data_IF_038420809644
#
_entry.id   IF_038420809644
#
_cell.length_a   1.000
_cell.length_b   1.000
_cell.length_c   1.000
_cell.angle_alpha   90.00
_cell.angle_beta   90.00
_cell.angle_gamma   90.00
#
_symmetry.space_group_name_H-M   'P 1'
#
loop_
_entity.id
_entity.type
_entity.pdbx_description
1 polymer ?
#
# COMPACT_ATOMS: atom_id res chain seq x y z
N UNK A 1 10.55 2.45 12.39
CA UNK A 1 10.09 3.60 13.28
C UNK A 1 11.65 5.05 12.95
N UNK A 2 12.33 4.58 12.22
CA UNK A 2 13.35 5.51 12.03
C UNK A 2 13.21 6.63 10.97
N UNK A 3 12.49 6.58 10.05
CA UNK A 3 11.74 7.43 8.77
C UNK A 3 10.11 8.04 9.63
N UNK A 4 9.59 7.17 9.46
CA UNK A 4 7.66 7.13 10.35
C UNK A 4 7.53 7.36 11.44
N UNK A 5 8.42 7.92 12.40
CA UNK A 5 8.44 7.98 13.37
C UNK A 5 7.12 6.87 14.64
N UNK A 6 6.54 5.95 13.81
CA UNK A 6 5.93 4.73 14.17
C UNK A 6 6.41 3.72 14.76
N UNK A 7 6.15 2.72 15.96
CA UNK A 7 6.43 1.30 15.79
C UNK A 7 5.51 0.65 14.51
N UNK A 8 6.43 0.21 13.82
CA UNK A 8 5.82 -1.22 12.44
C UNK A 8 4.86 -1.67 13.08
N UNK A 9 3.90 -1.64 12.33
CA UNK A 9 2.81 -2.86 12.93
C UNK A 9 1.76 -2.17 13.51
N UNK A 10 1.79 -1.30 14.00
CA UNK A 10 1.16 -0.38 14.35
C UNK A 10 -0.29 -0.37 13.60
N UNK A 11 -1.19 -0.10 12.27
CA UNK A 11 -2.08 -0.44 12.23
C UNK A 11 -2.44 -1.79 12.49
N UNK A 12 -1.59 -2.89 12.53
CA UNK A 12 -1.92 -4.36 12.40
C UNK A 12 -2.55 -4.40 13.71
N UNK A 13 -1.82 -4.06 14.60
CA UNK A 13 -2.40 -4.40 16.08
C UNK A 13 -3.76 -3.73 16.38
N UNK A 14 -3.92 -2.12 15.25
CA UNK A 14 -5.13 -1.79 15.67
C UNK A 14 -6.24 -2.40 14.74
N UNK A 15 -6.09 -3.76 14.01
CA UNK A 15 -6.63 -3.94 12.92
C UNK A 15 -6.85 -3.07 11.61
N UNK A 16 -6.56 -2.62 11.15
CA UNK A 16 -6.84 -1.83 10.59
C UNK A 16 -6.66 -1.91 9.09
N UNK A 17 -8.02 -2.16 8.09
CA UNK A 17 -8.30 -2.65 7.10
C UNK A 17 -7.61 -1.91 5.68
N UNK A 18 -6.32 -1.11 6.33
CA UNK A 18 -5.35 -0.42 5.62
C UNK A 18 -5.29 -1.17 4.03
N UNK A 19 -5.26 -0.50 2.75
CA UNK A 19 -4.62 -1.29 1.61
C UNK A 19 -3.92 -2.28 1.09
N UNK A 20 -2.73 -1.85 2.21
CA UNK A 20 -2.05 -2.53 2.09
C UNK A 20 -2.47 -4.68 3.22
N UNK A 21 -3.09 -4.33 3.51
CA UNK A 21 -3.78 -5.72 4.45
C UNK A 21 -5.20 -6.10 3.50
N UNK A 22 -5.85 -5.41 3.08
CA UNK A 22 -6.83 -5.60 2.15
C UNK A 22 -6.25 -6.31 0.60
N UNK A 23 -4.97 -5.98 -0.07
CA UNK A 23 -4.75 -6.25 -0.68
C UNK A 23 -3.65 -7.92 -0.78
N UNK A 24 -3.18 -7.45 0.56
CA UNK A 24 -2.76 -8.94 1.03
C UNK A 24 -3.64 -10.17 1.00
N UNK A 25 -4.56 -9.95 1.73
CA UNK A 25 -5.93 -10.99 2.08
C UNK A 25 -6.65 -11.15 0.23
N UNK A 26 -6.63 -10.25 -0.85
CA UNK A 26 -6.72 -10.28 -2.14
C UNK A 26 -6.09 -11.15 -2.96
N UNK A 27 -4.85 -11.20 -2.52
CA UNK A 27 -3.80 -12.00 -3.60
C UNK A 27 -3.26 -12.68 -2.87
N UNK A 28 -3.64 -13.23 -1.38
CA UNK A 28 -3.74 -14.56 -0.51
C UNK A 28 -4.32 -16.01 -1.17
N UNK A 29 -3.07 -16.64 -1.88
CA UNK A 29 -4.04 -18.34 -1.94
C UNK A 29 -4.73 -18.42 -0.83
N UNK A 30 -5.43 -19.85 -0.93
CA UNK A 30 -6.39 -20.44 0.35
C UNK A 30 -5.74 -20.86 1.62
N UNK A 31 -4.59 -21.43 1.54
CA UNK A 31 -3.39 -21.42 3.00
C UNK A 31 -3.33 -19.90 3.54
N UNK A 32 -2.91 -18.96 2.94
CA UNK A 32 -2.40 -18.06 2.85
C UNK A 32 -3.65 -16.89 3.66
N UNK A 33 -4.46 -17.43 2.79
CA UNK A 33 -5.92 -16.43 3.18
C UNK A 33 -6.43 -16.85 4.63
N UNK A 34 -6.18 -17.91 4.86
CA UNK A 34 -7.02 -18.58 6.45
C UNK A 34 -6.25 -17.90 6.95
N UNK A 35 -4.58 -18.14 7.16
CA UNK A 35 -3.57 -17.84 7.91
C UNK A 35 -4.09 -15.99 8.56
N UNK A 36 -4.22 -15.17 7.26
CA UNK A 36 -4.52 -14.09 6.94
C UNK A 36 -5.69 -13.72 7.98
N UNK A 37 -6.69 -14.31 7.93
CA UNK A 37 -8.35 -13.93 8.59
C UNK A 37 -8.18 -14.56 9.96
N UNK A 38 -7.49 -15.73 10.31
CA UNK A 38 -7.24 -16.00 12.00
C UNK A 38 -6.19 -15.19 12.40
N UNK A 39 -5.35 -14.26 11.93
CA UNK A 39 -4.80 -12.88 12.66
C UNK A 39 -5.52 -11.92 12.42
N UNK A 40 -6.08 -11.60 11.59
CA UNK A 40 -7.60 -10.32 11.71
C UNK A 40 -8.61 -10.64 12.77
N UNK A 41 -8.72 -12.00 13.00
CA UNK A 41 -10.64 -12.34 13.92
C UNK A 41 -9.22 -12.57 15.33
N UNK A 42 -8.11 -12.58 15.55
CA UNK A 42 -7.46 -13.61 17.04
C UNK A 42 -7.75 -12.38 17.76
N UNK A 43 -9.01 -12.78 18.81
CA UNK A 43 -8.49 -11.87 20.33
C UNK A 43 -7.60 -11.19 20.91
N UNK A 44 -6.58 -11.39 20.80
CA UNK A 44 -5.10 -10.96 21.33
C UNK A 44 -4.47 -11.35 20.25
N UNK A 45 -3.47 -10.02 20.18
CA UNK A 45 -2.10 -10.39 19.20
C UNK A 45 -1.14 -10.05 19.85
N UNK A 46 -0.05 -11.16 19.93
CA UNK A 46 1.42 -10.84 20.80
C UNK A 46 2.05 -10.02 19.39
N UNK A 47 3.56 -9.49 19.85
CA UNK A 47 4.39 -9.17 19.17
C UNK A 47 4.72 -10.48 17.82
N UNK A 48 4.82 -11.54 18.53
CA UNK A 48 5.14 -12.54 16.87
C UNK A 48 3.87 -12.92 16.30
N UNK A 49 2.58 -12.17 16.23
CA UNK A 49 1.71 -12.65 15.61
C UNK A 49 1.68 -11.52 14.83
N UNK A 50 1.69 -10.05 15.02
CA UNK A 50 2.32 -8.91 14.24
C UNK A 50 3.52 -9.29 13.10
N UNK A 51 4.81 -9.80 14.08
CA UNK A 51 5.93 -10.10 13.03
C UNK A 51 5.40 -11.03 11.86
N UNK A 52 4.69 -12.04 12.13
CA UNK A 52 4.38 -13.06 11.25
C UNK A 52 3.07 -12.65 10.17
N UNK A 53 2.27 -11.89 10.85
CA UNK A 53 0.94 -11.03 9.85
C UNK A 53 2.20 -10.52 8.63
N UNK A 54 3.39 -9.60 9.53
CA UNK A 54 4.08 -8.84 8.42
C UNK A 54 4.59 -9.99 7.30
N UNK A 55 4.94 -10.96 7.91
CA UNK A 55 5.53 -11.89 6.87
C UNK A 55 4.75 -12.44 6.00
N UNK A 56 3.59 -13.08 6.47
CA UNK A 56 2.33 -13.32 5.54
C UNK A 56 1.98 -12.32 4.32
N UNK A 57 2.07 -10.64 4.48
CA UNK A 57 1.65 -9.64 3.64
C UNK A 57 2.64 -9.83 3.09
N UNK A 58 4.37 -10.17 3.03
CA UNK A 58 5.28 -9.81 2.21
C UNK A 58 5.02 -11.10 0.93
N UNK A 59 4.76 -12.12 1.50
CA UNK A 59 4.77 -13.02 0.81
C UNK A 59 3.98 -13.06 0.17
N UNK A 60 2.94 -12.17 0.00
CA UNK A 60 1.62 -12.50 -1.10
C UNK A 60 2.06 -11.80 -2.45
N UNK A 61 3.23 -11.02 -2.13
CA UNK A 61 3.55 -9.83 -3.45
C UNK A 61 2.64 -8.63 -3.43
N UNK A 62 2.44 -8.02 -2.08
CA UNK A 62 1.58 -6.98 -1.69
C UNK A 62 2.34 -5.89 -2.32
N UNK A 63 3.30 -5.77 -1.62
CA UNK A 63 4.23 -4.50 -2.60
C UNK A 63 4.25 -4.24 -3.89
N UNK A 64 4.80 -5.39 -4.35
CA UNK A 64 4.90 -5.39 -6.21
C UNK A 64 3.38 -5.02 -6.74
N UNK A 65 2.74 -5.33 -6.08
CA UNK A 65 1.49 -5.52 -6.31
C UNK A 65 0.65 -3.29 -5.96
N UNK A 66 1.43 -2.83 -5.26
CA UNK A 66 0.88 -1.77 -4.70
C UNK A 66 1.78 -0.59 -5.47
N UNK A 67 3.27 -1.39 -5.79
CA UNK A 67 3.92 -0.13 -6.68
C UNK A 67 3.04 -0.24 -7.76
N UNK A 68 2.81 -1.26 -8.70
CA UNK A 68 2.20 -1.28 -10.29
C UNK A 68 1.17 -0.53 -9.88
N UNK A 69 0.45 -0.91 -9.15
CA UNK A 69 -0.98 0.01 -8.88
C UNK A 69 -0.66 1.75 -8.70
N UNK A 70 0.07 2.32 -8.51
CA UNK A 70 0.59 3.14 -8.40
C UNK A 70 1.15 4.17 -9.70
N UNK A 71 2.22 3.46 -9.87
CA UNK A 71 2.90 3.41 -11.37
C UNK A 71 1.70 3.67 -12.37
N UNK A 72 0.44 2.65 -12.49
CA UNK A 72 -0.73 2.54 -13.28
C UNK A 72 -1.95 4.01 -13.51
N UNK A 73 -1.65 4.10 -11.73
CA UNK A 73 -2.28 5.92 -11.46
C UNK A 73 -1.57 6.97 -11.88
N UNK A 74 -0.53 6.78 -11.68
CA UNK A 74 0.49 8.42 -12.08
C UNK A 74 0.62 7.97 -13.60
N UNK A 75 0.59 7.33 -14.31
CA UNK A 75 0.51 7.19 -15.60
C UNK A 75 -0.99 7.74 -16.56
N UNK A 76 -1.88 6.76 -15.62
CA UNK A 76 -3.40 7.63 -16.16
C UNK A 76 -3.18 8.74 -16.03
N UNK A 77 -3.15 9.25 -14.72
CA UNK A 77 -3.37 10.75 -14.57
C UNK A 77 -2.55 11.30 -15.41
N UNK A 78 -1.13 11.45 -15.86
CA UNK A 78 -0.12 11.82 -16.92
C UNK A 78 -1.40 12.02 -18.33
N UNK A 79 -1.80 11.05 -18.73
CA UNK A 79 -2.51 10.98 -19.75
C UNK A 79 -3.63 12.30 -19.79
N UNK A 80 -4.29 11.71 -18.55
CA UNK A 80 -5.40 12.25 -18.67
C UNK A 80 -5.13 13.99 -18.60
N UNK A 81 -3.91 14.48 -17.74
CA UNK A 81 -3.81 16.04 -18.16
C UNK A 81 -3.30 16.03 -19.47
N UNK A 82 -3.04 15.16 -19.95
CA UNK A 82 -2.06 15.76 -21.36
C UNK A 82 -3.47 15.99 -22.44
N UNK A 83 -4.75 15.24 -22.19
CA UNK A 83 -5.39 15.68 -23.18
C UNK A 83 -6.56 16.65 -22.67
N UNK A 84 -6.58 17.41 -21.28
CA UNK A 84 -7.17 18.18 -20.51
C UNK A 84 -6.85 19.66 -21.37
N UNK A 85 -7.68 20.76 -21.35
CA UNK A 85 -8.14 22.01 -21.87
C UNK A 85 -7.54 22.63 -20.83
N UNK A 86 -6.07 22.42 -20.45
CA UNK A 86 -5.79 23.33 -19.57
C UNK A 86 -4.98 24.31 -20.14
N UNK A 87 -4.42 25.20 -19.47
CA UNK A 87 -3.19 25.71 -19.89
C UNK A 87 -1.56 25.35 -19.04
N UNK A 88 -0.79 25.30 -20.40
CA UNK A 88 0.52 24.61 -20.42
C UNK A 88 1.54 24.23 -19.07
N UNK A 89 1.22 25.87 -18.14
CA UNK A 89 1.76 25.73 -16.60
C UNK A 89 0.97 25.46 -16.11
N UNK A 90 -0.15 25.14 -16.24
CA UNK A 90 -1.19 24.73 -14.84
C UNK A 90 -0.94 23.21 -15.34
N UNK A 91 -0.67 22.54 -16.48
CA UNK A 91 -0.45 21.59 -16.63
C UNK A 91 0.85 20.89 -16.10
N UNK A 92 1.79 21.82 -16.53
CA UNK A 92 2.76 21.17 -15.51
C UNK A 92 3.53 21.02 -14.12
N UNK A 93 2.32 22.02 -13.61
CA UNK A 93 2.71 22.21 -12.00
C UNK A 93 1.88 20.65 -11.46
N UNK A 94 0.80 20.43 -12.10
CA UNK A 94 0.45 18.90 -11.86
C UNK A 94 0.72 18.01 -11.77
N UNK A 95 1.72 18.15 -13.04
CA UNK A 95 2.52 16.82 -13.71
C UNK A 95 3.54 16.69 -12.28
N UNK A 96 4.29 18.09 -12.26
CA UNK A 96 5.27 18.22 -11.12
C UNK A 96 4.63 17.66 -9.58
N UNK A 97 3.46 17.76 -9.21
CA UNK A 97 2.80 17.19 -8.27
C UNK A 97 2.35 16.12 -7.69
N UNK A 98 2.08 15.28 -9.14
CA UNK A 98 1.64 13.96 -8.76
C UNK A 98 3.32 12.81 -8.87
N UNK A 99 4.18 13.86 -9.62
CA UNK A 99 5.48 12.97 -9.59
C UNK A 99 5.90 12.75 -8.10
N UNK A 100 6.02 14.24 -7.63
CA UNK A 100 6.40 14.39 -6.23
C UNK A 100 5.35 13.64 -4.91
N UNK A 101 3.85 13.63 -5.44
CA UNK A 101 3.41 12.69 -4.39
C UNK A 101 3.56 11.34 -4.57
N UNK A 102 4.58 10.47 -5.79
CA UNK A 102 4.54 9.31 -5.83
C UNK A 102 6.43 8.81 -5.63
N UNK A 103 6.96 9.61 -5.89
CA UNK A 103 8.38 9.59 -5.24
C UNK A 103 8.74 9.31 -3.70
N UNK A 104 9.27 7.87 -3.56
CA UNK A 104 9.48 7.82 -2.54
C UNK A 104 11.20 7.32 -2.22
N UNK A 105 11.38 7.89 -0.76
CA UNK A 105 12.71 7.57 -0.08
C UNK A 105 13.50 6.40 -0.07
N UNK A 106 14.54 5.66 -0.90
CA UNK A 106 14.74 4.43 -0.34
C UNK A 106 15.17 4.01 0.72
#
# INVERSE_FOLDING_TARGET
PETTGKPAGSDLSARKATTVVAAAYQLAGGPQRRQLNELMTAPDLSQGDIARWQSLIADTGTVEWIEELIDSRLTWALQRLDTAPLHSDVRSALATMAAACTERVA
#
